data_IF_581454829652
#
_entry.id   IF_581454829652
#
_cell.length_a   1.000
_cell.length_b   1.000
_cell.length_c   1.000
_cell.angle_alpha   90.00
_cell.angle_beta   90.00
_cell.angle_gamma   90.00
#
_symmetry.space_group_name_H-M   'P 1'
#
loop_
_entity.id
_entity.type
_entity.pdbx_description
1 polymer ?
#
# COMPACT_ATOMS: atom_id res chain seq x y z
N UNK A 1 -5.30 25.01 -7.72
CA UNK A 1 -4.07 23.86 -6.84
C UNK A 1 -3.83 22.62 -7.30
N UNK A 2 -5.48 21.48 -7.55
CA UNK A 2 -5.15 20.29 -8.22
C UNK A 2 -4.59 20.05 -9.21
N UNK A 3 -5.50 20.80 -10.02
CA UNK A 3 -5.16 21.57 -11.74
C UNK A 3 -3.71 21.81 -12.29
N UNK A 4 -3.60 22.34 -11.41
CA UNK A 4 -2.02 23.13 -11.19
C UNK A 4 -0.92 21.78 -11.20
N UNK A 5 -1.18 21.25 -9.82
CA UNK A 5 -0.42 20.13 -9.65
C UNK A 5 -0.56 19.66 -10.69
N UNK A 6 -1.15 18.96 -11.37
CA UNK A 6 -1.52 17.90 -12.38
C UNK A 6 -0.83 18.40 -13.48
N UNK A 7 -0.94 19.59 -14.17
CA UNK A 7 -0.17 20.75 -14.77
C UNK A 7 1.12 20.27 -14.99
N UNK A 8 1.87 19.80 -13.41
CA UNK A 8 3.37 19.98 -13.24
C UNK A 8 4.11 18.54 -13.59
N UNK A 9 3.10 17.98 -12.97
CA UNK A 9 3.75 16.25 -12.64
C UNK A 9 3.06 15.23 -13.80
N UNK A 10 2.05 15.87 -14.66
CA UNK A 10 1.47 15.08 -15.39
C UNK A 10 0.86 13.23 -15.14
N UNK A 11 0.02 13.97 -13.76
CA UNK A 11 -0.89 13.03 -12.86
C UNK A 11 -1.98 12.41 -13.53
N UNK A 12 -2.34 13.43 -14.81
CA UNK A 12 -3.53 12.67 -15.53
C UNK A 12 -3.09 11.99 -16.77
N UNK A 13 -1.57 11.98 -16.92
CA UNK A 13 -0.80 11.27 -18.02
C UNK A 13 -0.52 10.16 -17.15
N UNK A 14 -0.32 9.70 -15.97
CA UNK A 14 -0.31 8.43 -15.49
C UNK A 14 -2.05 7.45 -15.56
N UNK A 15 -2.81 8.50 -15.09
CA UNK A 15 -4.45 8.21 -15.21
C UNK A 15 -5.21 7.70 -16.23
N UNK A 16 -4.49 7.86 -17.64
CA UNK A 16 -5.00 7.49 -19.20
C UNK A 16 -3.99 6.42 -19.42
N UNK A 17 -3.19 5.84 -19.16
CA UNK A 17 -2.26 5.08 -19.07
C UNK A 17 -0.76 4.83 -19.89
N UNK A 18 -0.08 6.12 -19.67
CA UNK A 18 0.98 6.54 -19.82
C UNK A 18 2.09 6.96 -18.57
N UNK A 19 2.60 5.61 -18.23
CA UNK A 19 3.12 5.45 -17.18
C UNK A 19 4.48 5.74 -17.78
N UNK A 20 5.14 6.31 -18.62
CA UNK A 20 6.68 6.35 -18.88
C UNK A 20 7.09 8.16 -18.95
N UNK A 21 8.05 8.75 -18.34
CA UNK A 21 8.34 10.35 -18.51
C UNK A 21 8.56 9.79 -20.30
N UNK A 22 9.14 9.15 -20.80
CA UNK A 22 9.20 9.71 -22.39
C UNK A 22 8.21 10.05 -23.11
N UNK A 23 6.83 9.25 -22.74
CA UNK A 23 5.29 9.56 -23.22
C UNK A 23 5.45 11.51 -23.31
N UNK A 24 5.90 11.96 -22.24
CA UNK A 24 5.71 13.20 -22.17
C UNK A 24 6.17 14.12 -23.31
N UNK A 25 7.61 13.76 -24.11
CA UNK A 25 7.85 14.27 -25.05
C UNK A 25 7.18 14.29 -26.03
N UNK A 26 6.28 13.23 -26.76
CA UNK A 26 5.39 12.80 -27.44
C UNK A 26 3.88 13.80 -27.74
N UNK A 27 3.34 13.85 -25.87
CA UNK A 27 1.76 13.78 -25.42
C UNK A 27 2.08 15.35 -24.93
N UNK A 28 2.83 15.96 -25.00
CA UNK A 28 3.48 17.71 -24.93
C UNK A 28 2.67 18.33 -26.14
N UNK A 29 2.27 17.67 -27.30
CA UNK A 29 2.05 18.35 -28.30
C UNK A 29 0.65 17.76 -28.69
N UNK A 30 -0.21 17.17 -27.72
CA UNK A 30 -1.31 16.71 -28.03
C UNK A 30 -2.40 17.42 -27.39
N UNK A 31 -3.35 17.99 -28.54
CA UNK A 31 -4.47 18.76 -28.00
C UNK A 31 -5.33 18.67 -26.99
N UNK A 32 -5.50 17.31 -26.84
CA UNK A 32 -6.25 16.72 -25.81
C UNK A 32 -5.85 16.67 -24.58
N UNK A 33 -5.12 16.99 -24.42
CA UNK A 33 -3.95 17.20 -22.76
C UNK A 33 -3.86 18.39 -22.67
N UNK A 34 -3.99 19.40 -23.64
CA UNK A 34 -3.30 20.49 -23.53
C UNK A 34 -4.86 21.21 -23.18
N UNK A 35 -6.04 20.83 -23.79
CA UNK A 35 -7.42 20.97 -23.35
C UNK A 35 -7.43 21.06 -22.07
N UNK A 36 -7.02 19.50 -21.82
CA UNK A 36 -7.77 19.25 -20.04
C UNK A 36 -6.73 19.99 -19.48
N UNK A 37 -5.37 20.10 -19.52
CA UNK A 37 -4.69 21.03 -18.81
C UNK A 37 -4.82 22.10 -18.79
N UNK A 38 -5.90 22.44 -19.24
CA UNK A 38 -6.40 24.14 -19.48
C UNK A 38 -6.05 25.65 -20.28
N UNK A 39 -4.66 25.00 -21.18
CA UNK A 39 -4.22 25.69 -21.95
C UNK A 39 -4.84 26.37 -23.03
N UNK A 40 -4.88 27.94 -22.85
CA UNK A 40 -6.02 28.64 -23.84
C UNK A 40 -5.91 29.03 -24.94
N UNK A 41 -4.87 28.36 -25.65
CA UNK A 41 -4.76 27.98 -26.91
C UNK A 41 -4.31 26.68 -27.42
N UNK A 42 -4.56 25.91 -28.28
CA UNK A 42 -3.66 25.03 -28.55
C UNK A 42 -2.31 25.09 -29.57
N UNK A 43 -1.94 24.61 -29.13
CA UNK A 43 -0.14 25.02 -29.97
C UNK A 43 0.71 24.59 -28.25
N UNK A 44 0.15 25.23 -27.14
CA UNK A 44 1.18 25.69 -26.20
C UNK A 44 1.72 24.18 -25.39
N UNK A 45 2.38 24.02 -25.74
CA UNK A 45 3.47 23.33 -25.10
C UNK A 45 3.00 22.39 -23.87
N UNK A 46 3.28 21.55 -23.54
CA UNK A 46 2.92 21.13 -22.06
C UNK A 46 4.21 20.87 -21.95
N UNK A 47 4.60 20.27 -20.01
CA UNK A 47 5.82 20.34 -19.54
C UNK A 47 6.40 18.74 -20.69
N UNK A 48 7.77 19.26 -20.61
CA UNK A 48 8.67 17.88 -21.58
C UNK A 48 8.96 17.11 -20.62
N UNK A 49 9.89 15.86 -20.75
CA UNK A 49 10.72 14.73 -19.89
C UNK A 49 11.43 15.69 -19.05
N UNK A 50 12.44 16.56 -19.47
CA UNK A 50 13.24 16.97 -19.18
C UNK A 50 12.52 18.08 -17.84
N UNK A 51 11.16 18.74 -17.74
CA UNK A 51 10.57 19.28 -17.10
C UNK A 51 10.02 18.35 -16.02
N UNK A 52 9.58 17.63 -16.52
CA UNK A 52 8.96 16.15 -15.26
C UNK A 52 10.22 16.05 -14.41
N UNK A 53 11.05 15.36 -14.98
CA UNK A 53 12.66 14.65 -14.14
C UNK A 53 13.02 15.67 -13.13
N UNK A 54 12.91 17.14 -13.40
CA UNK A 54 13.40 17.76 -12.76
C UNK A 54 12.64 18.47 -11.61
N UNK A 55 11.56 17.98 -11.83
CA UNK A 55 10.44 18.81 -10.49
C UNK A 55 9.91 17.19 -9.80
N UNK A 56 10.53 16.04 -9.93
CA UNK A 56 10.45 15.07 -9.43
C UNK A 56 12.20 15.32 -8.42
N UNK A 57 13.17 15.31 -9.15
CA UNK A 57 13.93 15.66 -8.30
C UNK A 57 13.98 16.88 -7.42
N UNK A 58 13.48 17.86 -7.77
CA UNK A 58 13.40 19.06 -6.46
C UNK A 58 12.33 18.55 -5.47
N UNK A 59 11.17 17.75 -5.65
CA UNK A 59 10.53 17.35 -4.32
C UNK A 59 11.53 16.79 -3.15
N UNK A 60 11.05 17.72 -2.10
CA UNK A 60 11.88 17.41 -0.91
C UNK A 60 11.35 16.02 -0.10
N UNK A 61 11.67 15.65 0.74
CA UNK A 61 11.55 14.65 1.84
C UNK A 61 9.79 15.15 2.28
N UNK A 62 10.20 16.05 2.48
CA UNK A 62 8.67 16.94 3.01
C UNK A 62 7.47 16.71 2.61
N UNK A 63 8.04 17.24 1.01
CA UNK A 63 6.98 17.24 0.54
C UNK A 63 5.96 15.81 -0.09
N UNK A 64 7.15 14.87 -0.35
CA UNK A 64 6.22 13.56 -0.07
C UNK A 64 5.43 13.37 0.65
N UNK A 65 6.34 13.37 2.24
CA UNK A 65 5.36 12.95 3.40
C UNK A 65 4.05 13.72 3.38
N UNK A 66 4.02 15.06 2.60
CA UNK A 66 2.65 15.61 2.66
C UNK A 66 1.53 14.76 2.00
N UNK A 67 2.24 14.67 0.93
CA UNK A 67 1.39 13.40 -0.59
C UNK A 67 0.86 12.47 0.38
N UNK A 68 1.57 11.86 1.26
CA UNK A 68 1.16 10.62 2.05
C UNK A 68 0.19 11.19 3.35
N UNK A 69 0.60 12.27 3.62
CA UNK A 69 -0.84 12.32 4.63
C UNK A 69 -2.12 13.35 3.87
N UNK A 70 -1.78 13.79 2.69
CA UNK A 70 -3.25 13.99 1.71
C UNK A 70 -4.18 12.32 1.29
N UNK A 71 -3.42 11.66 1.20
CA UNK A 71 -4.46 9.93 0.74
C UNK A 71 -5.11 10.07 2.17
N UNK A 72 -4.68 10.03 3.14
CA UNK A 72 -5.13 9.57 4.60
C UNK A 72 -6.02 11.09 4.78
N UNK A 73 -6.01 11.80 4.57
CA UNK A 73 -6.68 13.12 4.62
C UNK A 73 -8.24 13.40 3.62
N UNK A 74 -7.72 12.65 2.45
CA UNK A 74 -8.71 12.38 1.54
C UNK A 74 -9.84 11.20 1.88
N UNK A 75 -9.35 10.57 2.31
CA UNK A 75 -9.96 9.45 2.63
C UNK A 75 -10.61 9.45 3.66
N UNK A 76 -10.25 10.22 4.91
CA UNK A 76 -10.59 11.24 6.11
C UNK A 76 -12.10 11.68 5.48
N UNK A 77 -11.75 12.47 4.75
CA UNK A 77 -12.78 13.32 4.09
C UNK A 77 -13.89 12.94 3.21
N UNK A 78 -13.82 11.69 2.60
CA UNK A 78 -14.79 10.93 1.63
C UNK A 78 -15.82 9.97 2.82
N UNK A 79 -15.51 9.59 3.81
CA UNK A 79 -15.74 8.87 4.81
C UNK A 79 -16.99 9.38 5.88
N UNK A 80 -17.71 9.12 6.45
CA UNK A 80 -19.00 9.37 7.18
C UNK A 80 -19.55 8.41 8.58
N UNK A 81 -18.61 8.50 9.54
CA UNK A 81 -18.94 7.61 11.11
C UNK A 81 -18.45 6.66 10.23
N UNK A 82 -17.52 5.77 10.18
CA UNK A 82 -17.68 4.21 9.88
C UNK A 82 -17.51 3.42 10.97
N UNK A 83 -18.64 2.54 11.56
CA UNK A 83 -18.13 1.63 12.56
C UNK A 83 -16.90 0.84 12.96
N UNK A 84 -16.15 0.53 11.41
CA UNK A 84 -15.47 -0.04 11.66
C UNK A 84 -14.63 0.14 10.59
N UNK A 85 -12.83 0.53 10.98
CA UNK A 85 -12.06 0.79 9.64
C UNK A 85 -10.95 -0.55 10.03
N UNK A 86 -10.89 -1.29 8.38
CA UNK A 86 -10.18 -2.44 8.41
C UNK A 86 -8.57 -2.01 7.49
N UNK A 87 -7.80 -1.73 8.45
CA UNK A 87 -6.08 -0.93 7.26
C UNK A 87 -5.60 -2.71 7.62
N UNK A 88 -5.21 -2.52 5.95
CA UNK A 88 -4.26 -3.96 5.20
C UNK A 88 -3.19 -3.28 4.83
N UNK A 89 -2.08 -3.72 5.69
CA UNK A 89 -0.38 -3.45 5.46
C UNK A 89 0.13 -4.92 4.48
N UNK A 90 0.86 -4.49 3.45
CA UNK A 90 1.17 -5.19 2.40
C UNK A 90 2.24 -4.76 2.05
N UNK A 91 2.85 -5.55 1.40
CA UNK A 91 4.78 -5.17 0.60
C UNK A 91 4.45 -5.84 -0.80
N UNK A 92 4.24 -5.45 -1.68
CA UNK A 92 4.33 -5.32 -3.13
C UNK A 92 5.96 -5.23 -3.77
N UNK A 93 6.63 -6.40 -4.71
CA UNK A 93 7.66 -6.58 -5.50
C UNK A 93 7.11 -5.38 -6.66
N UNK A 94 8.47 -4.36 -6.73
CA UNK A 94 8.87 -3.52 -7.63
C UNK A 94 9.91 -4.03 -8.39
N UNK A 95 9.68 -4.22 -9.42
CA UNK A 95 11.02 -4.95 -10.62
C UNK A 95 12.11 -3.49 -11.15
N UNK A 96 13.27 -3.56 -10.77
CA UNK A 96 13.76 -1.91 -11.33
C UNK A 96 14.64 -2.48 -12.64
N UNK A 97 14.84 -2.09 -12.99
CA UNK A 97 15.78 -1.57 -14.36
C UNK A 97 17.15 -1.29 -14.09
N UNK A 98 18.06 -1.08 -13.97
CA UNK A 98 19.19 -0.07 -13.93
C UNK A 98 19.73 0.19 -12.48
N UNK A 99 20.34 0.65 -12.50
CA UNK A 99 21.49 1.15 -11.26
C UNK A 99 20.68 2.13 -10.70
N UNK A 100 19.74 2.21 -10.03
CA UNK A 100 18.84 3.09 -9.05
C UNK A 100 19.20 3.23 -8.08
N UNK A 101 19.20 4.07 -7.14
CA UNK A 101 19.52 4.59 -5.46
C UNK A 101 18.39 3.15 -4.87
N UNK A 102 19.25 2.51 -3.60
CA UNK A 102 18.23 2.34 -2.86
C UNK A 102 17.62 0.69 -3.55
N UNK A 103 18.41 0.02 -4.76
CA UNK A 103 17.50 -1.18 -5.71
C UNK A 103 18.79 -2.29 -4.45
N UNK A 104 17.90 -3.19 -4.26
CA UNK A 104 18.69 -4.26 -3.54
C UNK A 104 18.51 -5.90 -4.28
N UNK A 105 18.73 -6.48 -4.62
CA UNK A 105 18.49 -8.03 -4.85
C UNK A 105 17.75 -8.72 -3.55
N UNK A 106 16.26 -9.33 -4.03
CA UNK A 106 15.62 -9.79 -3.35
C UNK A 106 15.41 -11.19 -3.29
N UNK A 107 15.90 -12.12 -2.32
CA UNK A 107 15.95 -13.55 -2.45
C UNK A 107 14.70 -14.28 -2.61
N UNK A 108 13.81 -13.69 -2.13
CA UNK A 108 12.28 -14.44 -2.34
C UNK A 108 11.85 -13.95 -3.42
N UNK A 109 11.90 -13.20 -4.43
CA UNK A 109 11.55 -12.87 -5.24
C UNK A 109 12.13 -12.72 -6.70
N UNK A 110 13.81 -13.11 -6.16
CA UNK A 110 14.98 -13.75 -6.77
C UNK A 110 14.96 -12.49 -8.23
N UNK A 111 15.28 -11.49 -7.64
CA UNK A 111 15.31 -10.19 -8.48
C UNK A 111 16.08 -8.80 -7.76
N UNK A 112 16.61 -8.23 -8.47
CA UNK A 112 16.72 -6.51 -8.18
C UNK A 112 15.22 -5.84 -8.20
N UNK A 113 14.93 -5.09 -7.22
CA UNK A 113 13.62 -4.49 -7.03
C UNK A 113 13.96 -3.16 -5.71
N UNK A 114 12.48 -2.94 -5.94
CA UNK A 114 12.30 -2.15 -4.56
C UNK A 114 11.14 -3.21 -3.96
N UNK A 115 11.12 -2.85 -2.44
CA UNK A 115 9.77 -3.62 -1.57
C UNK A 115 9.03 -2.72 -1.24
N UNK A 116 8.21 -2.06 -1.88
CA UNK A 116 7.09 -0.89 -0.90
C UNK A 116 6.23 -1.18 -0.01
N UNK A 117 5.91 -0.58 0.44
CA UNK A 117 4.71 -0.97 1.85
C UNK A 117 4.10 -0.13 1.44
N UNK A 118 2.37 -0.45 1.43
CA UNK A 118 1.49 -0.86 1.05
C UNK A 118 0.30 -0.34 1.90
N UNK A 119 -0.36 0.80 2.94
CA UNK A 119 -1.40 0.37 3.53
C UNK A 119 -2.66 0.95 2.76
N UNK A 120 -3.68 0.43 2.83
CA UNK A 120 -5.08 0.39 2.45
C UNK A 120 -6.04 0.26 3.12
N UNK A 121 -6.99 0.84 3.12
CA UNK A 121 -8.36 0.60 3.77
C UNK A 121 -9.40 -0.62 3.08
N UNK A 122 -9.27 -1.64 3.69
CA UNK A 122 -9.37 -2.95 3.24
C UNK A 122 -10.98 -3.16 2.51
N UNK A 123 -11.90 -2.33 3.13
CA UNK A 123 -13.35 -2.23 2.51
C UNK A 123 -13.73 -1.63 1.46
N UNK A 124 -12.48 -0.52 1.38
CA UNK A 124 -12.74 0.31 -0.38
C UNK A 124 -11.57 0.36 -0.71
N UNK A 125 -10.94 -1.09 -0.60
CA UNK A 125 -9.81 -0.33 -1.49
C UNK A 125 -8.67 0.67 -1.37
N UNK A 126 -9.17 1.98 -0.81
CA UNK A 126 -8.71 3.10 -0.59
C UNK A 126 -7.02 2.88 -0.05
N UNK A 127 -5.77 3.83 -0.89
CA UNK A 127 -4.67 3.89 -0.82
C UNK A 127 -4.55 5.20 0.78
N UNK A 128 -4.11 5.06 1.70
CA UNK A 128 -3.81 5.60 2.84
C UNK A 128 -2.08 5.44 3.25
N UNK A 129 -1.54 5.46 2.64
CA UNK A 129 -0.22 5.56 2.53
C UNK A 129 1.13 4.84 1.55
N UNK A 130 2.13 5.02 1.30
CA UNK A 130 3.01 4.50 0.22
C UNK A 130 4.32 4.62 0.91
N UNK A 131 5.31 3.70 1.51
CA UNK A 131 6.93 3.50 1.66
C UNK A 131 7.70 2.70 0.60
N UNK A 132 8.31 3.80 0.33
CA UNK A 132 9.26 3.00 -0.89
C UNK A 132 10.45 2.41 -0.20
N UNK A 133 11.07 1.19 -0.06
CA UNK A 133 11.83 0.76 0.40
C UNK A 133 12.64 -0.06 -0.45
N UNK A 134 14.33 -0.27 0.35
CA UNK A 134 15.18 -0.98 -0.49
C UNK A 134 14.27 -2.09 -0.91
N UNK A 135 15.04 -3.29 -1.95
CA UNK A 135 14.41 -4.32 -2.47
C UNK A 135 14.45 -5.90 -1.60
N UNK A 136 16.07 -5.81 -0.18
CA UNK A 136 16.13 -6.57 0.63
C UNK A 136 15.35 -6.16 2.02
N UNK A 137 14.27 -5.08 1.53
CA UNK A 137 13.41 -4.88 3.40
C UNK A 137 12.91 -5.90 3.43
N UNK A 138 12.81 -6.34 4.79
CA UNK A 138 11.74 -7.04 5.49
C UNK A 138 10.48 -6.68 5.30
N UNK A 139 9.52 -7.61 5.51
CA UNK A 139 8.11 -7.16 5.01
C UNK A 139 7.55 -6.11 6.36
N UNK A 140 8.14 -6.46 7.28
CA UNK A 140 7.66 -5.78 8.24
C UNK A 140 8.29 -4.28 8.75
N UNK A 141 9.62 -4.32 8.41
CA UNK A 141 10.26 -2.95 8.18
C UNK A 141 10.04 -1.97 8.34
N UNK A 142 10.02 -0.73 8.88
CA UNK A 142 9.32 0.21 9.04
C UNK A 142 7.75 0.39 9.14
N UNK A 143 6.90 -0.90 9.22
CA UNK A 143 5.86 -0.80 9.41
C UNK A 143 5.11 -0.44 10.56
N UNK A 144 5.91 0.35 11.58
CA UNK A 144 5.04 1.04 12.96
C UNK A 144 5.39 2.45 12.04
N UNK A 145 6.74 3.49 11.79
CA UNK A 145 6.64 4.43 11.33
C UNK A 145 5.46 4.54 9.95
N UNK A 146 5.33 3.76 9.46
CA UNK A 146 4.61 3.83 8.13
C UNK A 146 3.18 4.06 9.16
N UNK A 147 2.56 3.27 9.86
CA UNK A 147 0.94 2.99 10.67
C UNK A 147 0.74 4.21 11.24
N UNK A 148 1.74 4.24 12.44
CA UNK A 148 1.49 5.44 13.77
C UNK A 148 0.88 6.23 12.86
N UNK A 149 1.45 7.40 11.90
CA UNK A 149 0.70 8.61 11.83
C UNK A 149 -0.67 8.40 10.96
N UNK A 150 -0.90 7.56 10.25
CA UNK A 150 -2.29 7.29 9.81
C UNK A 150 -3.59 6.73 10.92
N UNK A 151 -3.02 5.82 11.88
CA UNK A 151 -3.57 5.56 12.74
C UNK A 151 -4.04 6.59 14.11
N UNK A 152 -3.10 7.66 13.96
CA UNK A 152 -3.58 8.69 14.83
C UNK A 152 -4.80 9.60 14.55
N UNK A 153 -4.03 10.00 12.96
CA UNK A 153 -5.14 10.36 12.14
C UNK A 153 -6.66 9.95 12.41
N UNK A 154 -6.49 8.51 11.88
CA UNK A 154 -7.93 8.05 11.85
C UNK A 154 -8.88 8.06 13.18
N UNK A 155 -7.78 7.93 14.27
CA UNK A 155 -8.42 7.98 15.49
C UNK A 155 -8.61 9.58 15.64
N UNK A 156 -7.99 10.51 15.49
CA UNK A 156 -8.67 11.71 15.87
C UNK A 156 -9.66 12.21 15.00
N UNK A 157 -10.12 11.49 13.42
CA UNK A 157 -10.99 12.22 12.81
C UNK A 157 -12.05 11.25 13.10
N UNK A 158 -12.06 10.35 13.78
CA UNK A 158 -13.09 8.91 14.03
C UNK A 158 -12.84 8.61 15.44
N UNK A 159 -13.30 9.16 16.60
CA UNK A 159 -12.70 8.83 18.04
C UNK A 159 -13.95 7.43 18.61
N UNK A 160 -14.86 7.00 17.54
CA UNK A 160 -15.51 5.83 18.06
C UNK A 160 -15.67 4.64 16.97
N UNK A 161 -14.38 4.50 16.43
CA UNK A 161 -14.42 3.73 15.15
C UNK A 161 -13.52 2.66 15.57
N UNK A 162 -13.63 1.53 15.61
CA UNK A 162 -13.34 -0.18 15.97
C UNK A 162 -12.46 0.06 14.95
N UNK A 163 -10.58 0.38 14.85
CA UNK A 163 -9.99 0.18 14.24
C UNK A 163 -9.19 -1.55 14.00
N UNK A 164 -9.16 -2.30 13.18
CA UNK A 164 -8.80 -3.37 13.20
C UNK A 164 -7.45 -3.56 11.88
N UNK A 165 -6.48 -3.98 12.55
CA UNK A 165 -5.47 -4.35 11.20
C UNK A 165 -5.23 -5.82 10.66
N UNK A 166 -5.13 -6.22 9.08
CA UNK A 166 -4.92 -7.53 8.50
C UNK A 166 -3.64 -7.38 7.72
N UNK A 167 -2.92 -8.61 7.95
CA UNK A 167 -2.03 -8.47 7.56
C UNK A 167 -0.77 -10.24 6.96
N UNK A 168 -0.14 -10.44 6.46
CA UNK A 168 0.18 -11.61 5.79
C UNK A 168 1.52 -12.08 7.17
N UNK A 169 2.28 -13.10 7.03
CA UNK A 169 2.54 -13.33 8.04
C UNK A 169 4.43 -12.94 7.79
N UNK A 170 4.33 -12.07 6.66
CA UNK A 170 5.55 -10.98 6.90
C UNK A 170 5.52 -10.23 8.16
N UNK A 171 4.22 -9.61 8.15
CA UNK A 171 4.06 -8.83 9.39
C UNK A 171 3.65 -9.74 10.50
N UNK A 172 4.10 -10.82 10.99
CA UNK A 172 4.20 -11.60 12.50
C UNK A 172 5.41 -10.94 13.14
N UNK A 173 5.52 -10.15 13.76
CA UNK A 173 6.31 -9.71 14.69
C UNK A 173 5.76 -8.88 16.06
N UNK A 174 6.25 -9.33 16.83
CA UNK A 174 6.10 -8.45 18.22
C UNK A 174 5.63 -7.18 18.15
N UNK A 175 6.87 -6.24 17.44
CA UNK A 175 6.45 -5.00 17.78
C UNK A 175 5.13 -4.40 17.15
N UNK A 176 4.81 -5.22 16.44
CA UNK A 176 3.30 -4.99 15.39
C UNK A 176 2.06 -5.07 16.22
N UNK A 177 2.57 -6.26 16.95
CA UNK A 177 1.38 -6.58 18.51
C UNK A 177 1.18 -5.57 19.41
N UNK A 178 2.65 -5.73 19.76
CA UNK A 178 2.42 -4.57 20.68
C UNK A 178 2.20 -3.56 20.50
N UNK A 179 2.22 -2.71 19.22
CA UNK A 179 1.07 -1.59 18.93
C UNK A 179 0.00 -1.41 18.88
N UNK A 180 -0.44 -2.73 18.34
CA UNK A 180 -2.02 -2.58 17.73
C UNK A 180 -2.66 -3.09 19.57
N UNK A 181 -2.14 -3.77 20.37
CA UNK A 181 -2.68 -3.35 21.74
C UNK A 181 -2.62 -1.79 22.43
N UNK A 182 -1.29 -1.73 22.59
CA UNK A 182 -1.25 -0.35 22.99
C UNK A 182 -2.37 0.72 22.36
N UNK A 183 -2.68 0.81 21.27
CA UNK A 183 -3.38 1.61 20.40
C UNK A 183 -4.81 0.87 20.22
N UNK A 184 -5.06 -0.20 21.03
CA UNK A 184 -6.45 -0.75 21.11
C UNK A 184 -7.11 -1.26 19.62
N UNK A 185 -6.19 -1.55 18.86
CA UNK A 185 -6.78 -1.94 17.40
C UNK A 185 -6.39 -3.50 17.71
N UNK A 186 -7.73 -3.99 16.65
CA UNK A 186 -7.66 -5.64 16.99
C UNK A 186 -7.00 -5.61 15.93
N UNK A 187 -6.71 -7.53 15.37
CA UNK A 187 -5.63 -7.46 14.48
C UNK A 187 -5.79 -9.04 14.07
N UNK A 188 -5.51 -8.87 12.86
CA UNK A 188 -5.42 -10.53 12.29
C UNK A 188 -4.39 -10.64 11.94
N UNK A 189 -3.51 -11.28 11.89
CA UNK A 189 -2.18 -11.27 11.71
C UNK A 189 -1.88 -12.97 11.13
N UNK A 190 -1.79 -13.36 9.50
CA UNK A 190 -1.43 -14.68 9.67
C UNK A 190 -0.06 -14.91 9.79
N UNK A 191 -0.04 -16.14 10.33
CA UNK A 191 1.28 -17.17 11.44
C UNK A 191 1.79 -18.12 9.85
N UNK A 192 3.10 -17.84 9.67
CA UNK A 192 3.66 -19.18 9.28
C UNK A 192 3.78 -20.64 9.68
N UNK A 193 3.13 -21.32 8.40
CA UNK A 193 3.20 -21.90 9.22
C UNK A 193 4.63 -23.43 9.19
N UNK A 194 4.63 -23.17 10.45
CA UNK A 194 6.08 -24.21 11.35
C UNK A 194 5.27 -25.28 11.68
N UNK A 195 6.23 -26.21 11.73
CA UNK A 195 5.91 -27.47 12.43
C UNK A 195 4.76 -27.80 13.49
N UNK A 196 4.97 -26.37 14.94
CA UNK A 196 4.51 -26.58 16.02
C UNK A 196 2.95 -26.37 15.28
N UNK A 197 2.68 -25.52 14.25
CA UNK A 197 1.28 -25.30 14.22
C UNK A 197 0.52 -25.82 12.68
N UNK A 198 1.38 -26.52 12.25
CA UNK A 198 1.21 -28.09 11.63
C UNK A 198 0.20 -29.16 12.51
N UNK A 199 1.00 -30.06 13.33
CA UNK A 199 1.19 -30.53 14.26
C UNK A 199 -0.11 -30.05 15.06
N UNK A 200 -0.32 -29.25 15.37
CA UNK A 200 -1.87 -28.63 15.69
C UNK A 200 -2.63 -28.71 15.00
N UNK A 201 -2.29 -28.46 13.88
CA UNK A 201 -3.75 -28.31 13.04
C UNK A 201 -4.28 -29.68 12.42
N UNK A 202 -3.39 -30.49 12.55
CA UNK A 202 -3.03 -32.28 11.98
C UNK A 202 -4.65 -32.62 11.79
N UNK A 203 -5.51 -32.59 13.58
CA UNK A 203 -6.45 -33.05 13.68
C UNK A 203 -7.80 -32.73 12.75
N UNK A 204 -7.55 -30.83 12.75
CA UNK A 204 -8.26 -30.54 12.35
C UNK A 204 -8.50 -30.49 10.65
N UNK A 205 -7.36 -30.97 9.83
CA UNK A 205 -6.71 -31.54 8.31
C UNK A 205 -7.66 -32.52 7.99
N UNK A 206 -7.41 -33.65 9.04
CA UNK A 206 -8.22 -35.22 9.29
C UNK A 206 -9.32 -34.73 8.72
N UNK A 207 -10.49 -34.05 9.93
CA UNK A 207 -11.36 -34.18 10.50
C UNK A 207 -11.58 -32.95 8.88
N UNK A 208 -11.40 -32.02 8.16
CA UNK A 208 -11.66 -31.44 7.12
C UNK A 208 -11.52 -32.40 5.58
N UNK A 209 -10.10 -33.01 5.69
CA UNK A 209 -10.35 -34.23 4.36
C UNK A 209 -11.62 -35.49 4.89
N UNK A 210 -11.69 -35.77 5.90
CA UNK A 210 -12.57 -36.60 6.08
C UNK A 210 -14.49 -35.89 5.38
N UNK A 211 -14.57 -34.48 5.93
CA UNK A 211 -16.03 -34.16 5.95
C UNK A 211 -16.18 -33.96 4.48
N UNK A 212 -14.96 -33.27 3.71
CA UNK A 212 -15.12 -33.25 2.22
C UNK A 212 -15.32 -34.46 1.32
N UNK A 213 -14.86 -35.56 1.87
CA UNK A 213 -15.19 -36.98 1.36
C UNK A 213 -16.54 -37.89 1.28
N UNK A 214 -16.87 -37.10 2.67
CA UNK A 214 -18.30 -37.57 2.81
C UNK A 214 -19.40 -36.65 2.42
N UNK A 215 -19.25 -35.63 1.74
CA UNK A 215 -19.85 -34.83 1.90
C UNK A 215 -19.83 -33.82 -0.01
N UNK A 216 -18.37 -33.92 -0.36
CA UNK A 216 -18.24 -33.21 -1.60
C UNK A 216 -18.33 -31.78 -1.46
N UNK A 217 -18.54 -31.02 -0.15
CA UNK A 217 -18.64 -29.79 0.01
C UNK A 217 -17.14 -29.44 0.65
N UNK A 218 -16.56 -27.73 0.59
CA UNK A 218 -15.63 -27.67 1.22
C UNK A 218 -15.29 -27.36 2.92
N UNK A 219 -14.93 -28.38 3.15
CA UNK A 219 -14.77 -28.01 4.78
C UNK A 219 -13.65 -27.21 5.58
N UNK A 220 -13.90 -26.46 6.18
CA UNK A 220 -13.63 -25.32 7.19
C UNK A 220 -13.81 -25.11 8.93
N UNK A 221 -13.16 -26.03 9.24
CA UNK A 221 -13.02 -26.69 10.81
C UNK A 221 -11.85 -25.17 11.26
N UNK A 222 -12.57 -24.95 11.88
CA UNK A 222 -11.71 -23.56 13.37
C UNK A 222 -11.53 -24.80 14.76
N UNK A 223 -10.46 -24.09 15.03
CA UNK A 223 -10.22 -24.07 16.40
C UNK A 223 -9.05 -23.18 17.00
N UNK A 224 -9.07 -22.79 17.85
CA UNK A 224 -7.71 -21.89 18.82
C UNK A 224 -7.31 -22.66 20.00
N UNK A 225 -5.51 -22.54 19.66
CA UNK A 225 -4.62 -23.00 20.28
C UNK A 225 -3.59 -21.82 20.55
N UNK A 226 -3.05 -21.92 21.95
CA UNK A 226 -2.08 -20.93 22.13
C UNK A 226 -0.56 -21.42 21.24
N UNK A 227 -0.14 -20.00 20.29
CA UNK A 227 1.21 -20.44 20.43
C UNK A 227 2.44 -19.69 20.88
N UNK A 228 3.20 -20.15 21.53
CA UNK A 228 4.18 -19.31 22.10
C UNK A 228 5.47 -19.61 21.74
#
# INVERSE_FOLDING_TARGET
>A
ALREFDQRIGFTQGIVGYEDQNDAQRLRHDGLFQLIAGKPQLGEELGSESSLSRLENAVSPREVGALDDLLTDSFIRSQHRPPVLILEGDSTDDPCHGQQQLIAFNGFHNQYMYHPLLIHEGQTGCLLGTFLRPGNAHAAEDVLSALEPIVMRLKAAFPHTILELRADAGFAVPRLYEFCERHKIGFTIAIGANEVVKNQAETLMQQAVKQYHDTGEKARPYAQFAHR
#
